data_IF_076494764171
#
_entry.id   IF_076494764171
#
_cell.length_a   1.000
_cell.length_b   1.000
_cell.length_c   1.000
_cell.angle_alpha   90.00
_cell.angle_beta   90.00
_cell.angle_gamma   90.00
#
_symmetry.space_group_name_H-M   'P 1'
#
loop_
_entity.id
_entity.type
_entity.pdbx_description
1 polymer ?
#
# COMPACT_ATOMS: atom_id res chain seq x y z
N UNK A 1 15.79 1.65 9.39
CA UNK A 1 15.46 2.08 7.97
C UNK A 1 14.46 3.17 7.85
N UNK A 2 14.70 3.97 7.10
CA UNK A 2 13.54 5.52 7.02
C UNK A 2 12.29 4.95 6.58
N UNK A 3 11.11 5.02 7.43
CA UNK A 3 9.84 4.76 6.83
C UNK A 3 9.66 5.92 5.72
N UNK A 4 9.27 5.78 4.68
CA UNK A 4 9.34 6.80 3.66
C UNK A 4 7.80 6.98 4.04
N UNK A 5 8.04 8.88 4.21
CA UNK A 5 6.76 9.58 4.47
C UNK A 5 6.61 9.92 2.76
N UNK A 6 5.20 10.44 2.96
CA UNK A 6 4.70 11.01 2.01
C UNK A 6 5.20 11.72 1.46
N UNK A 7 5.21 12.69 0.00
CA UNK A 7 6.31 13.66 -0.10
C UNK A 7 5.03 14.46 -0.90
N UNK A 8 4.91 15.67 -1.13
CA UNK A 8 3.61 16.73 -1.46
C UNK A 8 4.15 17.34 -2.58
N UNK A 9 5.19 17.36 -3.37
CA UNK A 9 5.48 17.11 -4.68
C UNK A 9 4.92 16.40 -5.28
N UNK A 10 5.17 15.05 -4.47
CA UNK A 10 4.76 13.96 -6.12
C UNK A 10 3.16 13.82 -6.24
N UNK A 11 2.04 14.25 -4.65
CA UNK A 11 0.68 14.51 -4.53
C UNK A 11 0.02 15.65 -5.53
N UNK A 12 0.86 16.39 -5.59
CA UNK A 12 0.40 17.55 -6.08
C UNK A 12 0.85 17.32 -8.22
N UNK A 13 1.52 16.33 -8.31
CA UNK A 13 1.82 15.58 -9.49
C UNK A 13 0.55 15.05 -10.48
N UNK A 14 0.57 14.14 -8.88
CA UNK A 14 -0.86 13.06 -9.37
C UNK A 14 -2.06 13.88 -9.43
N UNK A 15 -2.59 15.12 -8.49
CA UNK A 15 -3.43 15.73 -8.92
C UNK A 15 -3.54 16.31 -10.17
N UNK A 16 -2.58 16.54 -10.86
CA UNK A 16 -2.38 17.72 -12.50
C UNK A 16 -2.81 16.38 -13.20
N UNK A 17 -2.61 15.17 -12.89
CA UNK A 17 -2.34 13.86 -14.14
C UNK A 17 -3.76 13.60 -14.26
N UNK A 18 -4.54 13.85 -12.75
CA UNK A 18 -5.93 13.56 -12.42
C UNK A 18 -7.21 14.17 -12.99
N UNK A 19 -6.48 15.53 -12.72
CA UNK A 19 -7.51 16.64 -13.55
C UNK A 19 -7.64 16.40 -15.15
N UNK A 20 -6.43 16.26 -15.56
CA UNK A 20 -6.64 15.91 -17.03
C UNK A 20 -6.27 14.54 -17.81
N UNK A 21 -6.83 13.51 -17.35
CA UNK A 21 -6.02 12.41 -18.06
C UNK A 21 -6.40 12.09 -19.84
N UNK A 22 -7.32 12.58 -20.35
CA UNK A 22 -7.03 12.51 -21.76
C UNK A 22 -5.59 12.80 -21.89
N UNK A 23 -4.97 13.93 -21.98
CA UNK A 23 -3.66 14.59 -22.26
C UNK A 23 -2.85 13.90 -21.22
N UNK A 24 -2.79 13.29 -19.64
CA UNK A 24 -1.51 12.34 -19.39
C UNK A 24 -2.29 11.42 -19.14
N UNK A 25 -2.79 10.00 -20.56
CA UNK A 25 -3.07 8.82 -20.30
C UNK A 25 -2.11 7.89 -19.83
N UNK A 26 -1.39 8.32 -20.11
CA UNK A 26 -0.07 6.81 -20.16
C UNK A 26 0.04 6.87 -18.39
N UNK A 27 0.48 7.97 -17.55
CA UNK A 27 0.42 8.57 -16.73
C UNK A 27 -0.69 8.17 -15.05
N UNK A 28 -1.76 8.49 -15.91
CA UNK A 28 -3.09 8.05 -15.13
C UNK A 28 -3.87 6.66 -14.85
N UNK A 29 -3.40 5.79 -16.04
CA UNK A 29 -3.06 4.27 -16.70
C UNK A 29 -2.34 3.85 -15.81
N UNK A 30 -0.89 4.35 -15.26
CA UNK A 30 -0.09 3.85 -14.62
C UNK A 30 -0.15 3.99 -13.25
N UNK A 31 -0.94 4.86 -12.61
CA UNK A 31 -1.25 5.34 -11.03
C UNK A 31 -2.50 4.21 -11.20
N UNK A 32 -3.32 4.03 -12.05
CA UNK A 32 -4.42 3.16 -11.70
C UNK A 32 -3.92 1.80 -11.22
N UNK A 33 -2.81 1.13 -12.03
CA UNK A 33 -2.23 -0.32 -12.16
C UNK A 33 -1.48 -0.26 -10.85
N UNK A 34 -0.92 0.82 -10.32
CA UNK A 34 -0.05 1.09 -9.16
C UNK A 34 -1.23 1.04 -7.93
N UNK A 35 -2.31 1.53 -7.97
CA UNK A 35 -3.63 1.29 -6.94
C UNK A 35 -4.13 -0.13 -7.01
N UNK A 36 -4.54 -0.57 -8.12
CA UNK A 36 -4.79 -2.27 -8.30
C UNK A 36 -3.87 -3.15 -7.13
N UNK A 37 -2.34 -2.88 -7.99
CA UNK A 37 -1.07 -3.52 -7.00
C UNK A 37 -1.51 -3.57 -5.62
N UNK A 38 -1.55 -2.26 -4.99
CA UNK A 38 -1.69 -2.17 -3.39
C UNK A 38 -2.84 -3.07 -2.96
N UNK A 39 -3.94 -3.22 -3.68
CA UNK A 39 -5.03 -3.69 -3.16
C UNK A 39 -4.68 -4.88 -3.61
N UNK A 40 -4.10 -5.72 -4.43
CA UNK A 40 -3.19 -7.02 -4.41
C UNK A 40 -2.75 -7.47 -3.47
N UNK A 41 -1.31 -6.77 -3.00
CA UNK A 41 -0.83 -6.91 -2.01
C UNK A 41 -0.94 -6.51 -1.05
N UNK A 42 -2.51 -6.16 -0.34
CA UNK A 42 -3.10 -5.82 0.88
C UNK A 42 -3.71 -7.27 1.40
N UNK A 43 -4.60 -8.11 0.19
CA UNK A 43 -4.90 -9.04 0.27
C UNK A 43 -4.04 -9.98 0.37
N UNK A 44 -3.08 -10.15 -0.27
CA UNK A 44 -2.09 -11.30 -0.36
C UNK A 44 -1.60 -11.14 1.18
N UNK A 45 -1.18 -10.45 2.30
CA UNK A 45 -0.32 -9.78 3.69
C UNK A 45 -1.69 -10.51 4.25
N UNK A 46 -3.19 -9.54 4.45
CA UNK A 46 -4.30 -10.53 5.11
C UNK A 46 -4.19 -11.99 4.89
N UNK A 47 -3.79 -12.10 3.36
CA UNK A 47 -4.22 -14.13 3.56
C UNK A 47 -3.01 -14.53 4.07
N UNK A 48 -1.39 -14.15 3.97
CA UNK A 48 -0.61 -14.39 4.92
C UNK A 48 -1.08 -14.54 6.57
N UNK A 49 -0.93 -13.49 7.21
CA UNK A 49 -1.68 -13.13 8.55
C UNK A 49 -2.59 -14.35 9.26
N UNK A 50 -3.37 -14.36 8.23
CA UNK A 50 -4.84 -15.61 8.57
C UNK A 50 -3.67 -17.38 8.49
N UNK A 51 -3.22 -17.47 7.19
CA UNK A 51 -2.43 -18.85 7.60
C UNK A 51 -1.53 -18.80 8.57
N UNK A 52 -0.44 -17.79 8.70
CA UNK A 52 0.33 -18.21 10.19
C UNK A 52 -0.39 -17.87 11.44
N UNK A 53 -1.73 -17.28 11.59
CA UNK A 53 -2.09 -18.02 12.62
C UNK A 53 -2.72 -18.66 12.98
N UNK A 54 -3.47 -19.55 11.75
CA UNK A 54 -3.93 -20.67 11.99
C UNK A 54 -3.09 -21.84 12.05
N UNK A 55 -2.17 -21.52 11.69
CA UNK A 55 -0.77 -22.83 11.60
C UNK A 55 0.14 -22.96 12.82
N UNK A 56 0.49 -21.32 13.32
CA UNK A 56 1.13 -21.21 14.79
C UNK A 56 0.61 -20.50 15.81
N UNK A 57 -0.50 -20.21 15.93
CA UNK A 57 -1.21 -19.25 16.59
C UNK A 57 -0.33 -18.36 16.66
N UNK A 58 -0.02 -17.41 18.43
CA UNK A 58 0.72 -16.47 18.31
C UNK A 58 1.95 -16.63 18.94
N UNK A 59 2.21 -17.96 18.38
CA UNK A 59 3.90 -18.49 18.60
C UNK A 59 4.96 -17.22 17.60
N UNK A 60 6.28 -16.89 18.53
CA UNK A 60 7.21 -16.19 17.69
C UNK A 60 7.63 -16.75 16.51
N UNK A 61 7.83 -16.23 15.24
CA UNK A 61 8.27 -16.85 14.13
C UNK A 61 9.85 -17.17 14.67
N UNK A 62 9.88 -17.83 13.50
CA UNK A 62 11.64 -18.54 13.04
C UNK A 62 12.27 -17.32 12.71
N UNK A 63 11.90 -16.18 12.01
CA UNK A 63 12.64 -15.27 11.82
C UNK A 63 13.11 -14.37 12.88
N UNK A 64 12.67 -14.40 14.38
CA UNK A 64 12.66 -13.56 15.52
C UNK A 64 11.95 -12.74 15.67
N UNK A 65 10.51 -12.25 15.32
CA UNK A 65 9.39 -11.50 14.96
C UNK A 65 8.54 -12.13 15.77
N UNK A 66 7.63 -11.02 16.43
CA UNK A 66 6.52 -11.93 17.07
C UNK A 66 4.79 -12.24 16.26
N UNK A 67 5.63 -13.20 15.20
CA UNK A 67 4.54 -13.69 14.59
C UNK A 67 3.58 -13.21 13.92
N UNK A 68 2.23 -13.44 13.52
CA UNK A 68 1.10 -13.49 13.56
C UNK A 68 0.98 -11.74 13.53
N UNK A 69 1.24 -11.25 15.06
CA UNK A 69 1.17 -9.76 15.61
C UNK A 69 2.18 -8.86 14.99
N UNK A 70 3.41 -9.41 14.45
CA UNK A 70 3.92 -8.32 13.53
C UNK A 70 3.38 -8.46 12.66
N UNK A 71 2.95 -9.30 11.49
CA UNK A 71 2.26 -9.43 10.48
C UNK A 71 1.10 -8.60 10.33
N UNK A 72 0.58 -8.49 11.30
CA UNK A 72 -0.87 -7.46 11.33
C UNK A 72 -0.58 -5.87 11.46
N UNK A 73 0.84 -5.67 12.27
CA UNK A 73 0.98 -4.15 11.86
C UNK A 73 1.83 -4.08 10.77
N UNK A 74 1.82 -5.01 9.71
CA UNK A 74 2.19 -4.68 8.50
C UNK A 74 1.06 -4.42 7.15
N UNK A 75 0.01 -4.52 7.88
CA UNK A 75 -1.42 -4.21 7.48
C UNK A 75 -1.78 -2.94 7.31
N UNK A 76 -0.88 -2.38 7.68
CA UNK A 76 -1.11 -0.26 8.01
C UNK A 76 -0.17 0.15 7.02
N UNK A 77 0.58 -0.79 6.83
CA UNK A 77 1.61 0.00 6.10
C UNK A 77 1.02 0.31 4.42
N UNK A 78 0.92 1.98 3.97
CA UNK A 78 0.33 2.04 3.01
C UNK A 78 1.75 2.35 1.65
N UNK A 79 1.27 1.32 0.75
CA UNK A 79 2.86 1.72 -0.39
C UNK A 79 2.62 3.02 -1.22
N UNK A 80 1.64 3.28 -1.98
CA UNK A 80 1.48 5.08 -2.43
C UNK A 80 0.16 6.08 -1.52
N UNK A 81 1.11 6.44 -0.50
CA UNK A 81 0.05 7.18 -0.20
C UNK A 81 -1.00 8.44 -0.69
N UNK A 82 -0.09 8.93 -1.48
CA UNK A 82 -0.15 9.92 -2.66
C UNK A 82 -1.02 9.62 -3.04
N UNK A 83 -1.00 8.33 -4.28
CA UNK A 83 -2.19 8.13 -4.80
C UNK A 83 -3.37 7.62 -4.09
N UNK A 84 -3.53 7.41 -2.51
CA UNK A 84 -4.41 7.28 -2.09
C UNK A 84 -5.80 8.72 -1.60
N UNK A 85 -4.39 9.57 -1.20
CA UNK A 85 -4.43 10.84 -0.56
C UNK A 85 -5.15 12.27 -2.07
N UNK A 86 -4.44 11.54 -2.85
CA UNK A 86 -5.00 12.69 -3.97
C UNK A 86 -6.65 12.46 -4.48
N UNK A 87 -6.75 11.23 -4.29
CA UNK A 87 -8.53 11.05 -4.52
C UNK A 87 -9.78 12.20 -3.28
N UNK A 88 -8.76 12.52 -1.90
CA UNK A 88 -9.36 13.29 -1.07
C UNK A 88 -9.31 15.09 -1.71
N UNK A 89 -8.03 15.31 -2.63
CA UNK A 89 -7.62 16.76 -2.90
C UNK A 89 -8.39 16.76 -4.00
N UNK A 90 -8.69 15.75 -5.22
CA UNK A 90 -9.14 16.09 -6.36
C UNK A 90 -10.66 17.55 -6.18
#
# INVERSE_FOLDING_TARGET
RETRSENEEVLVAWQTIYRDPQRYWMFYELAEKLVDFEDYFRRWRFNHVTTVERIIGLKRGTGGTSGASYLKKMLEVVLFPELWNVRTRL
#
